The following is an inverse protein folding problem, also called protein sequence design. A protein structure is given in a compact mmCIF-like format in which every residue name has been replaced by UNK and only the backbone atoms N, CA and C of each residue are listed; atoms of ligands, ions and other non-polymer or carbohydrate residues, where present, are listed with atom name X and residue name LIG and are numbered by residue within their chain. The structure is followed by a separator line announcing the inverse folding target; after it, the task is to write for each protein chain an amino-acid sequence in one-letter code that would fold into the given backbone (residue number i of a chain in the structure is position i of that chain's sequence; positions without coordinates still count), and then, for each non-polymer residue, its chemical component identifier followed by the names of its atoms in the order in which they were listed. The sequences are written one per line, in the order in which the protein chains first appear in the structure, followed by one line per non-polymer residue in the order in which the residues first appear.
data_IF_226063180265
#
_entry.id   IF_226063180265
#
_cell.length_a   1.000
_cell.length_b   1.000
_cell.length_c   1.000
_cell.angle_alpha   90.00
_cell.angle_beta   90.00
_cell.angle_gamma   90.00
#
_symmetry.space_group_name_H-M   'P 1'
#
loop_
_entity.id
_entity.type
_entity.pdbx_description
1 polymer ?
#
# COMPACT_ATOMS: atom_id res chain seq x y z
N UNK A 1 11.83 -49.24 11.36
CA UNK A 1 10.92 -48.10 10.12
C UNK A 1 10.05 -47.12 10.44
N UNK A 2 10.24 -46.25 10.41
CA UNK A 2 9.44 -45.02 10.52
C UNK A 2 9.64 -43.66 9.70
N UNK A 3 9.17 -43.80 8.31
CA UNK A 3 9.61 -42.77 7.48
C UNK A 3 8.13 -42.46 7.00
N UNK A 4 7.12 -41.81 7.64
CA UNK A 4 5.67 -41.52 6.66
C UNK A 4 4.61 -40.85 7.30
N UNK A 5 4.68 -39.38 6.41
CA UNK A 5 3.71 -38.72 6.99
C UNK A 5 4.35 -37.60 7.92
N UNK A 6 4.73 -36.81 7.43
CA UNK A 6 4.43 -35.16 7.92
C UNK A 6 4.61 -34.96 6.48
N UNK A 7 3.48 -34.57 6.26
CA UNK A 7 2.69 -33.77 5.14
C UNK A 7 1.36 -33.35 5.56
N UNK A 8 0.76 -32.19 5.55
CA UNK A 8 -0.73 -31.49 5.68
C UNK A 8 -0.85 -30.62 7.10
N UNK A 9 -0.12 -29.52 6.78
CA UNK A 9 -0.34 -28.79 8.41
C UNK A 9 0.19 -27.25 7.72
N UNK A 10 0.32 -27.41 5.92
CA UNK A 10 1.11 -25.88 5.56
C UNK A 10 -0.17 -25.26 4.95
N UNK A 11 -1.25 -25.35 4.45
CA UNK A 11 -2.50 -25.31 3.43
C UNK A 11 -3.70 -24.59 4.47
N UNK A 12 -3.13 -22.90 5.44
CA UNK A 12 -4.10 -21.64 5.12
C UNK A 12 -3.49 -20.54 5.15
N UNK A 13 -2.50 -20.33 4.76
CA UNK A 13 -2.07 -18.84 4.13
C UNK A 13 -2.00 -18.90 2.90
N UNK A 14 -2.34 -19.49 1.63
CA UNK A 14 -2.56 -19.30 0.55
C UNK A 14 -3.87 -18.24 0.07
N UNK A 15 -4.92 -18.62 0.77
CA UNK A 15 -6.25 -18.58 0.31
C UNK A 15 -6.75 -16.99 1.23
N UNK A 16 -5.40 -16.38 2.03
CA UNK A 16 -5.75 -15.14 2.47
C UNK A 16 -5.10 -13.40 1.49
N UNK A 17 -4.03 -14.34 0.56
CA UNK A 17 -3.54 -13.75 -0.73
C UNK A 17 -4.38 -13.48 -1.60
N UNK A 18 -5.21 -14.18 -1.96
CA UNK A 18 -5.84 -13.92 -3.26
C UNK A 18 -7.05 -12.98 -2.97
N UNK A 19 -7.95 -13.22 -1.78
CA UNK A 19 -8.58 -12.13 -1.61
C UNK A 19 -8.15 -10.83 -1.53
N UNK A 20 -7.16 -10.45 -1.45
CA UNK A 20 -6.22 -8.99 -1.54
C UNK A 20 -5.86 -8.42 -2.56
N UNK A 21 -5.29 -9.56 -3.45
CA UNK A 21 -4.82 -9.13 -4.49
C UNK A 21 -6.27 -9.27 -5.67
N UNK A 22 -7.39 -10.19 -5.28
CA UNK A 22 -8.23 -9.75 -6.49
C UNK A 22 -9.04 -8.45 -6.01
N UNK A 23 -9.33 -7.95 -4.96
CA UNK A 23 -9.78 -6.82 -4.05
C UNK A 23 -8.86 -5.21 -4.95
N UNK A 24 -7.33 -5.59 -5.58
CA UNK A 24 -6.51 -4.70 -6.04
C UNK A 24 -6.91 -5.15 -7.54
N UNK A 25 -7.51 -5.99 -8.35
CA UNK A 25 -7.77 -5.91 -9.83
C UNK A 25 -9.18 -5.81 -9.90
N UNK A 26 -10.11 -5.61 -9.10
CA UNK A 26 -11.26 -4.96 -9.23
C UNK A 26 -11.23 -3.37 -8.64
N UNK A 27 -10.03 -3.08 -8.43
CA UNK A 27 -9.60 -1.48 -7.87
C UNK A 27 -10.17 -1.01 -9.32
N UNK A 28 -11.22 0.49 -8.66
CA UNK A 28 -10.95 1.65 -9.95
C UNK A 28 -11.29 2.58 -9.71
N UNK A 29 -10.57 3.69 -10.75
CA UNK A 29 -10.17 5.54 -9.98
C UNK A 29 -11.16 5.92 -11.51
N UNK A 30 -11.91 6.86 -11.13
CA UNK A 30 -12.55 7.17 -11.95
C UNK A 30 -13.10 6.54 -13.10
N UNK A 31 -13.66 5.32 -13.10
CA UNK A 31 -14.12 4.30 -13.68
C UNK A 31 -12.47 3.68 -14.49
N UNK A 32 -11.48 3.69 -14.32
CA UNK A 32 -10.38 2.91 -15.20
C UNK A 32 -10.25 2.02 -13.83
N UNK A 33 -9.36 1.13 -14.71
CA UNK A 33 -8.86 0.22 -13.88
C UNK A 33 -7.56 0.40 -13.00
N UNK A 34 -7.45 0.20 -11.87
CA UNK A 34 -5.62 1.42 -11.24
C UNK A 34 -4.78 -0.29 -11.54
N UNK A 35 -5.00 -1.17 -12.54
CA UNK A 35 -3.86 -2.57 -12.69
C UNK A 35 -2.48 -1.89 -12.10
N UNK A 36 -2.69 -2.53 -10.75
CA UNK A 36 -1.14 -2.72 -9.62
C UNK A 36 -0.12 -3.61 -10.46
N UNK A 37 0.81 -3.69 -10.82
CA UNK A 37 2.26 -4.32 -11.15
C UNK A 37 1.97 -5.45 -10.41
N UNK A 38 2.57 -6.85 -10.77
CA UNK A 38 2.46 -7.96 -9.80
C UNK A 38 3.64 -7.87 -8.69
N UNK A 39 4.60 -7.24 -8.82
CA UNK A 39 5.92 -6.95 -8.00
C UNK A 39 4.98 -6.29 -6.93
N UNK A 40 4.18 -5.35 -7.24
CA UNK A 40 3.48 -4.13 -6.02
C UNK A 40 2.32 -4.62 -5.18
N UNK A 41 1.68 -5.52 -6.28
CA UNK A 41 0.54 -6.31 -5.33
C UNK A 41 1.35 -7.40 -4.09
N UNK A 42 2.61 -7.84 -4.85
CA UNK A 42 3.33 -8.61 -3.87
C UNK A 42 3.70 -8.27 -2.35
N UNK A 43 4.30 -6.89 -2.23
CA UNK A 43 4.19 -5.55 -1.65
C UNK A 43 3.21 -5.75 -0.85
N UNK A 44 2.40 -5.35 -1.08
CA UNK A 44 0.96 -5.03 -0.50
C UNK A 44 0.62 -5.85 0.58
N UNK A 45 -0.11 -7.43 -0.35
CA UNK A 45 0.11 -8.66 0.59
C UNK A 45 0.76 -8.59 1.04
N UNK A 46 2.37 -9.08 1.41
CA UNK A 46 3.22 -9.10 2.34
C UNK A 46 3.36 -8.02 3.43
N UNK A 47 2.79 -6.81 3.39
CA UNK A 47 2.50 -5.75 4.65
C UNK A 47 1.55 -6.12 4.79
N UNK A 48 0.27 -6.36 4.67
CA UNK A 48 -1.06 -6.68 4.55
C UNK A 48 -0.88 -7.83 5.88
N UNK A 49 -0.05 -9.13 5.27
CA UNK A 49 -0.01 -10.19 5.94
C UNK A 49 0.86 -9.89 7.66
N UNK A 50 1.78 -8.84 7.32
CA UNK A 50 2.56 -8.83 8.42
C UNK A 50 1.57 -7.47 9.53
N UNK A 51 0.55 -7.21 9.07
CA UNK A 51 -0.14 -6.88 10.03
C UNK A 51 -2.05 -7.21 10.15
N UNK A 52 -1.79 -8.32 9.90
CA UNK A 52 -2.72 -9.45 9.91
C UNK A 52 -4.47 -8.73 9.04
N UNK A 53 -4.00 -8.06 8.06
CA UNK A 53 -5.05 -6.92 7.57
C UNK A 53 -5.26 -8.42 6.22
N UNK A 54 -6.29 -9.34 6.55
CA UNK A 54 -6.77 -10.59 5.19
C UNK A 54 -7.53 -10.16 4.64
N UNK A 55 -8.25 -9.04 4.60
CA UNK A 55 -9.57 -8.85 4.01
C UNK A 55 -9.85 -7.13 3.69
N UNK A 56 -10.48 -6.33 3.14
CA UNK A 56 -10.75 -5.15 3.09
C UNK A 56 -10.95 -4.47 4.47
N UNK A 57 -11.75 -5.21 4.92
CA UNK A 57 -12.84 -4.70 6.29
C UNK A 57 -11.77 -4.42 7.17
N UNK A 58 -10.21 -4.99 6.89
CA UNK A 58 -9.16 -5.44 7.72
C UNK A 58 -8.19 -3.95 7.79
N UNK A 59 -8.72 -2.85 6.94
CA UNK A 59 -7.98 -2.23 6.34
C UNK A 59 -8.53 -0.57 7.47
N UNK A 60 -8.11 -0.75 9.18
CA UNK A 60 -8.75 -0.02 10.12
C UNK A 60 -7.88 2.13 9.66
N UNK A 61 -8.43 2.70 10.31
CA UNK A 61 -7.26 3.59 10.36
C UNK A 61 -6.32 3.40 11.03
N UNK A 62 -6.78 2.71 12.28
CA UNK A 62 -5.10 2.66 13.41
C UNK A 62 -4.15 2.13 12.37
N UNK A 63 -4.41 0.28 11.48
CA UNK A 63 -3.63 -0.26 10.58
C UNK A 63 -2.72 0.57 9.71
N UNK A 64 -3.14 1.66 9.03
CA UNK A 64 -2.96 2.03 7.88
C UNK A 64 -1.86 2.68 7.72
N UNK A 65 -1.50 3.22 9.16
CA UNK A 65 -0.40 4.40 8.99
C UNK A 65 1.12 3.02 9.12
N UNK A 66 1.12 2.13 9.88
CA UNK A 66 1.96 0.94 9.71
C UNK A 66 1.91 0.42 8.32
N UNK A 67 0.81 0.20 8.03
CA UNK A 67 0.95 -0.47 6.80
C UNK A 67 1.51 0.44 5.23
N UNK A 68 1.34 2.13 5.43
CA UNK A 68 2.42 2.76 5.15
C UNK A 68 3.71 2.67 4.71
N UNK A 69 3.91 2.80 6.38
CA UNK A 69 5.26 2.75 6.46
C UNK A 69 5.86 1.42 6.03
N UNK A 70 5.50 0.12 6.54
CA UNK A 70 6.02 -0.94 5.44
C UNK A 70 6.11 -0.63 4.03
N UNK A 71 4.64 -0.16 3.35
CA UNK A 71 5.02 0.02 1.52
C UNK A 71 6.21 0.67 1.22
N UNK A 72 6.51 2.22 2.28
CA UNK A 72 7.48 3.15 2.03
C UNK A 72 8.69 2.03 2.26
N UNK A 73 9.38 1.73 3.30
CA UNK A 73 10.16 0.81 3.46
C UNK A 73 10.64 -0.21 2.38
N UNK A 74 9.85 -1.13 1.99
CA UNK A 74 10.18 -2.15 1.15
C UNK A 74 9.94 -1.93 -0.04
N UNK A 75 9.47 -0.51 -0.34
CA UNK A 75 9.23 -0.22 -1.95
C UNK A 75 10.78 0.28 -2.39
N UNK A 76 11.86 1.20 -1.03
CA UNK A 76 13.04 1.69 -1.07
C UNK A 76 12.60 3.25 -1.31
N UNK A 77 11.44 3.25 -1.20
CA UNK A 77 10.75 5.03 -0.87
C UNK A 77 11.33 6.05 0.28
N UNK A 78 12.62 6.21 0.49
CA UNK A 78 13.63 6.55 1.43
C UNK A 78 14.34 6.99 0.45
N UNK A 79 14.49 8.71 1.73
CA UNK A 79 15.59 9.27 1.44
C UNK A 79 16.94 8.92 1.73
N UNK A 80 17.96 9.97 1.58
CA UNK A 80 19.61 9.24 2.47
C UNK A 80 19.50 9.66 3.93
N UNK A 81 18.11 10.80 3.96
CA UNK A 81 17.96 11.24 5.58
C UNK A 81 16.89 9.92 6.26
N UNK A 82 16.54 9.30 5.70
CA UNK A 82 15.83 8.58 6.40
C UNK A 82 14.13 9.18 6.16
N UNK A 83 13.68 9.75 5.57
CA UNK A 83 12.54 10.63 5.34
C UNK A 83 11.68 9.56 3.85
N UNK A 84 10.25 9.99 3.42
CA UNK A 84 9.80 9.68 2.75
C UNK A 84 10.12 10.33 1.08
N UNK A 85 11.06 9.46 0.07
CA UNK A 85 11.58 10.18 -1.15
C UNK A 85 10.29 10.77 -1.97
N UNK A 86 10.35 11.84 -2.20
CA UNK A 86 8.99 12.63 -2.93
C UNK A 86 8.71 12.30 -4.06
N UNK A 87 9.98 12.46 -4.90
CA UNK A 87 10.18 11.80 -6.33
C UNK A 87 9.80 10.63 -6.64
N UNK A 88 10.44 9.33 -5.49
CA UNK A 88 10.37 8.06 -6.33
C UNK A 88 8.87 8.16 -6.22
N UNK A 89 8.23 8.23 -4.51
CA UNK A 89 6.90 8.13 -4.63
C UNK A 89 5.78 8.20 -5.76
N UNK A 90 5.85 9.73 -6.21
CA UNK A 90 5.16 9.52 -6.97
C UNK A 90 5.50 9.46 -8.56
N UNK A 91 6.60 8.83 -8.72
CA UNK A 91 7.05 7.99 -10.18
C UNK A 91 6.13 6.63 -10.22
N UNK A 92 6.02 6.01 -8.89
CA UNK A 92 5.08 4.74 -8.59
C UNK A 92 3.79 4.52 -9.59
N UNK A 93 3.38 5.96 -9.81
CA UNK A 93 1.78 6.05 -10.53
C UNK A 93 2.36 5.79 -12.15
N UNK A 94 3.45 6.31 -12.68
CA UNK A 94 4.04 6.28 -13.97
C UNK A 94 4.01 4.26 -14.45
N UNK A 95 3.84 3.51 -13.65
CA UNK A 95 4.07 2.15 -14.56
C UNK A 95 2.38 1.82 -14.21
N UNK A 96 1.61 2.70 -14.08
CA UNK A 96 0.22 2.30 -14.02
C UNK A 96 -0.52 2.50 -15.56
N UNK A 97 -1.46 1.65 -15.30
CA UNK A 97 -2.25 1.86 -17.08
C UNK A 97 -3.46 3.34 -17.08
N UNK A 98 -3.45 4.05 -16.24
CA UNK A 98 -4.29 5.03 -16.04
C UNK A 98 -4.27 6.07 -16.94
N UNK A 99 -4.54 6.98 -17.21
CA UNK A 99 -4.61 7.95 -18.42
C UNK A 99 -4.12 9.16 -17.51
N UNK A 100 -3.49 10.01 -18.20
CA UNK A 100 -2.37 10.99 -18.14
C UNK A 100 -2.89 11.82 -17.02
N UNK A 101 -4.30 11.95 -17.34
CA UNK A 101 -5.26 13.15 -16.67
C UNK A 101 -4.98 12.59 -15.12
N UNK A 102 -5.88 11.55 -15.08
CA UNK A 102 -5.67 10.77 -13.79
C UNK A 102 -4.50 10.84 -13.01
N UNK A 103 -2.88 10.39 -13.39
CA UNK A 103 -2.20 10.58 -12.74
C UNK A 103 -1.83 11.75 -12.36
N UNK A 104 -1.79 12.34 -13.38
CA UNK A 104 -1.40 14.09 -12.76
C UNK A 104 -2.05 14.75 -11.91
N UNK A 105 -3.48 13.77 -11.43
CA UNK A 105 -4.15 14.63 -10.79
C UNK A 105 -4.14 13.57 -9.25
N UNK A 106 -3.80 12.14 -9.50
CA UNK A 106 -2.76 11.80 -8.51
C UNK A 106 -1.72 12.20 -7.62
N UNK A 107 -0.99 12.38 -8.60
CA UNK A 107 0.65 12.80 -8.68
C UNK A 107 0.62 14.17 -7.82
N UNK A 108 -0.60 14.93 -8.38
CA UNK A 108 -1.05 16.20 -7.32
C UNK A 108 -0.96 16.38 -6.19
N UNK A 109 -2.73 15.26 -5.87
CA UNK A 109 -2.97 14.89 -4.33
C UNK A 109 -1.92 14.14 -3.40
N UNK A 110 -1.23 13.58 -3.84
CA UNK A 110 -0.14 12.90 -3.34
C UNK A 110 0.83 13.58 -3.62
N UNK A 111 1.23 14.93 -3.75
CA UNK A 111 2.82 15.86 -3.62
C UNK A 111 2.27 16.47 -2.71
N UNK A 112 0.81 16.96 -2.21
CA UNK A 112 0.11 18.03 -2.09
C UNK A 112 0.55 17.33 -0.51
N UNK A 113 -0.32 16.02 -0.12
CA UNK A 113 0.27 15.48 1.11
C UNK A 113 1.45 15.20 1.45
N UNK A 114 2.67 15.15 0.70
CA UNK A 114 3.82 14.68 1.06
C UNK A 114 4.13 16.12 1.92
N UNK A 115 3.94 17.42 0.60
CA UNK A 115 4.73 18.54 0.87
C UNK A 115 3.90 18.96 2.46
N UNK A 116 3.22 18.67 2.90
CA UNK A 116 2.26 18.60 3.94
C UNK A 116 2.96 17.63 5.81
N UNK A 117 2.77 16.83 5.23
CA UNK A 117 3.24 15.83 6.12
C UNK A 117 4.64 14.59 6.10
N UNK A 118 4.97 15.32 4.73
CA UNK A 118 6.37 14.04 4.51
C UNK A 118 7.83 14.73 5.39
N UNK A 119 8.18 15.69 5.50
CA UNK A 119 9.38 16.08 6.47
C UNK A 119 8.94 15.34 8.35
N UNK A 120 7.95 15.27 8.47
CA UNK A 120 7.27 15.06 10.14
C UNK A 120 7.56 13.81 10.28
N UNK A 121 7.61 12.78 9.20
CA UNK A 121 7.59 11.11 9.76
C UNK A 121 8.91 10.91 9.94
N UNK A 122 8.96 9.99 10.44
CA UNK A 122 10.02 9.10 11.64
C UNK A 122 10.26 7.59 11.15
N UNK A 123 11.01 6.91 10.23
CA UNK A 123 11.30 6.10 9.93
C UNK A 123 11.74 4.93 11.04
N UNK A 124 11.86 5.37 11.95
CA UNK A 124 12.10 5.01 13.46
C UNK A 124 11.10 4.64 14.40
N UNK A 125 9.99 4.82 14.03
CA UNK A 125 8.83 5.25 15.41
C UNK A 125 8.46 3.63 14.78
N UNK A 126 8.32 2.71 15.73
CA UNK A 126 7.70 1.81 15.89
C UNK A 126 6.53 1.46 16.00
N UNK A 127 5.77 2.69 16.60
CA UNK A 127 4.18 2.77 16.81
C UNK A 127 3.25 3.45 15.33
N UNK A 128 4.41 3.81 14.50
CA UNK A 128 4.19 4.09 13.37
C UNK A 128 3.35 5.32 13.04
N UNK A 129 2.75 6.20 14.06
CA UNK A 129 1.89 7.47 14.61
C UNK A 129 2.32 8.85 13.40
N UNK A 130 3.77 8.83 13.56
CA UNK A 130 4.23 9.53 12.46
C UNK A 130 3.86 9.67 10.94
N UNK A 131 3.40 8.35 10.74
CA UNK A 131 2.67 8.45 9.71
C UNK A 131 1.28 8.81 9.78
N UNK A 132 0.77 9.06 10.03
CA UNK A 132 -0.89 9.12 10.55
C UNK A 132 -1.24 10.35 9.93
N UNK A 133 -0.77 11.11 9.88
CA UNK A 133 -0.98 12.53 9.63
C UNK A 133 -0.99 12.16 7.55
N UNK A 134 0.18 11.76 6.95
CA UNK A 134 0.27 11.85 5.76
C UNK A 134 -0.33 10.28 5.03
N UNK A 135 -0.46 9.51 6.07
CA UNK A 135 -1.22 7.99 5.56
C UNK A 135 -2.89 8.77 5.33
N UNK A 136 -3.27 9.71 6.49
CA UNK A 136 -4.76 9.85 6.34
C UNK A 136 -5.03 10.80 5.23
N UNK A 137 -4.26 11.80 5.18
CA UNK A 137 -4.87 12.99 3.54
C UNK A 137 -4.66 11.84 2.46
N UNK A 138 -3.50 10.86 2.48
CA UNK A 138 -3.48 9.64 1.14
C UNK A 138 -4.75 9.06 0.88
N UNK A 139 -4.67 8.41 2.04
CA UNK A 139 -6.20 8.18 2.18
C UNK A 139 -7.28 8.58 1.79
N UNK A 140 -7.83 9.57 2.39
CA UNK A 140 -8.57 10.47 1.35
C UNK A 140 -8.63 11.28 0.24
N UNK A 141 -7.47 11.63 -0.02
CA UNK A 141 -7.63 11.56 -1.38
C UNK A 141 -7.59 9.98 -2.47
N UNK A 142 -6.93 9.07 -2.06
CA UNK A 142 -7.77 8.08 -2.75
C UNK A 142 -8.74 7.60 -2.68
N UNK A 143 -9.67 8.04 -1.70
CA UNK A 143 -11.17 7.94 -1.63
C UNK A 143 -11.82 8.51 -2.26
N UNK A 144 -11.30 9.74 -2.56
CA UNK A 144 -12.45 10.73 -3.33
C UNK A 144 -12.08 10.48 -5.25
N UNK A 145 -11.25 9.91 -5.32
CA UNK A 145 -10.68 9.46 -6.80
C UNK A 145 -10.70 7.82 -7.32
N UNK A 146 -10.87 7.24 -6.47
CA UNK A 146 -10.46 5.97 -6.23
C UNK A 146 -11.74 5.28 -5.83
N UNK A 147 -13.34 5.05 -6.35
CA UNK A 147 -14.00 5.03 -5.35
C UNK A 147 -14.44 3.18 -6.04
N UNK A 148 -14.65 2.00 -4.97
CA UNK A 148 -15.49 0.78 -5.25
C UNK A 148 -16.45 1.27 -5.70
N UNK A 149 -16.97 -0.19 -7.22
CA UNK A 149 -18.31 0.48 -7.69
C UNK A 149 -19.09 -1.06 -6.45
#
# INVERSE_FOLDING_TARGET
MWKKLILLAFIPIISCSEELRKAMDDAKCKGHDLNVSEKRKAVIVDCSMQLGIKSKSDFTPEKLPCFSKCLIEKQGLVDENGKPHKEKILQIQSDSKLPEELKAEIRKLMGDCLDEHGSKIQMDDKTCKSFEPLTMCVHKSYMTLCKEK
#
